data_IF_702946919107
#
_entry.id   IF_702946919107
#
_cell.length_a   1.000
_cell.length_b   1.000
_cell.length_c   1.000
_cell.angle_alpha   90.00
_cell.angle_beta   90.00
_cell.angle_gamma   90.00
#
_symmetry.space_group_name_H-M   'P 1'
#
loop_
_entity.id
_entity.type
_entity.pdbx_description
1 polymer ?
#
# COMPACT_ATOMS: atom_id res chain seq x y z
N UNK A 1 30.81 4.40 -28.50
CA UNK A 1 29.77 3.21 -28.56
C UNK A 1 30.23 2.63 -27.05
N UNK A 2 29.26 2.83 -26.42
CA UNK A 2 29.38 2.04 -25.12
C UNK A 2 28.92 0.61 -25.13
N UNK A 3 29.35 -0.40 -25.10
CA UNK A 3 28.92 -1.45 -25.32
C UNK A 3 28.37 -1.69 -23.85
N UNK A 4 26.53 -2.06 -24.11
CA UNK A 4 25.97 -2.62 -23.14
C UNK A 4 26.09 -3.91 -23.15
N UNK A 5 27.11 -4.15 -21.74
CA UNK A 5 27.20 -5.94 -21.86
C UNK A 5 26.17 -6.20 -20.98
N UNK A 6 24.98 -6.91 -22.45
CA UNK A 6 23.80 -7.63 -21.51
C UNK A 6 24.74 -9.22 -20.44
N UNK A 7 24.50 -8.66 -19.64
CA UNK A 7 24.90 -9.75 -18.94
C UNK A 7 23.60 -10.78 -18.44
N UNK A 8 24.24 -11.97 -19.60
CA UNK A 8 23.13 -13.37 -19.66
C UNK A 8 23.54 -13.98 -18.75
N UNK A 9 22.34 -13.84 -17.50
CA UNK A 9 22.66 -14.78 -16.16
C UNK A 9 21.84 -15.61 -16.82
N UNK A 10 22.96 -16.79 -16.21
CA UNK A 10 22.07 -18.14 -16.35
C UNK A 10 21.26 -18.64 -15.52
N UNK A 11 20.29 -19.21 -15.92
CA UNK A 11 18.88 -19.11 -15.25
C UNK A 11 18.98 -20.27 -14.14
N UNK A 12 19.98 -21.38 -14.52
CA UNK A 12 20.96 -21.84 -13.79
C UNK A 12 21.48 -21.86 -12.41
N UNK A 13 22.30 -20.62 -12.66
CA UNK A 13 23.23 -20.38 -11.14
C UNK A 13 22.16 -19.01 -10.53
N UNK A 14 22.79 -19.46 -9.13
CA UNK A 14 22.28 -18.83 -8.05
C UNK A 14 22.45 -17.25 -8.38
N UNK A 15 21.86 -16.19 -8.39
CA UNK A 15 22.74 -14.46 -8.67
C UNK A 15 23.73 -14.32 -7.17
N UNK A 16 24.75 -14.16 -7.25
CA UNK A 16 25.95 -13.27 -6.42
C UNK A 16 25.02 -12.06 -6.11
N UNK A 17 24.12 -11.94 -4.91
CA UNK A 17 24.16 -10.90 -4.18
C UNK A 17 24.62 -10.54 -3.07
N UNK A 18 25.41 -9.51 -2.64
CA UNK A 18 26.04 -9.12 -1.36
C UNK A 18 25.08 -9.32 -0.45
N UNK A 19 25.96 -9.75 0.62
CA UNK A 19 24.73 -9.88 2.51
C UNK A 19 24.07 -8.61 2.73
N UNK A 20 22.56 -8.90 2.90
CA UNK A 20 22.14 -7.60 3.21
C UNK A 20 21.78 -6.60 2.03
N UNK A 21 21.73 -6.86 0.50
CA UNK A 21 21.27 -6.30 0.07
C UNK A 21 20.19 -7.09 -0.94
N UNK A 22 19.90 -8.24 -0.75
CA UNK A 22 18.42 -8.89 -1.80
C UNK A 22 17.64 -8.19 -0.83
N UNK A 23 16.41 -7.79 -2.04
CA UNK A 23 15.31 -7.24 -1.81
C UNK A 23 14.17 -7.62 -0.64
N UNK A 24 14.19 -9.14 0.07
CA UNK A 24 14.17 -9.64 0.79
C UNK A 24 14.28 -9.21 2.60
N UNK A 25 15.60 -8.48 1.95
CA UNK A 25 16.42 -8.22 3.43
C UNK A 25 16.31 -6.88 3.51
N UNK A 26 16.31 -6.45 2.60
CA UNK A 26 16.17 -4.55 2.61
C UNK A 26 14.98 -4.22 2.86
N UNK A 27 14.09 -5.11 2.87
CA UNK A 27 12.14 -5.28 2.78
C UNK A 27 12.26 -3.82 1.53
N UNK A 28 12.88 -3.96 0.40
CA UNK A 28 12.65 -3.38 -0.88
C UNK A 28 11.89 -4.09 -2.50
N UNK A 29 10.68 -4.74 -1.71
CA UNK A 29 10.19 -5.61 -2.49
C UNK A 29 8.21 -4.83 -2.59
N UNK A 30 7.89 -5.61 -3.29
CA UNK A 30 6.38 -5.74 -3.50
C UNK A 30 5.74 -7.38 -4.04
N UNK A 31 4.84 -7.66 -3.21
CA UNK A 31 3.73 -8.81 -3.49
C UNK A 31 2.35 -8.45 -4.13
N UNK A 32 2.07 -8.29 -5.07
CA UNK A 32 0.65 -8.31 -5.08
C UNK A 32 0.05 -9.42 -4.59
N UNK A 33 -1.37 -8.93 -4.13
CA UNK A 33 -2.39 -9.35 -3.49
C UNK A 33 -3.61 -8.80 -3.92
N UNK A 34 -4.65 -10.40 -3.90
CA UNK A 34 -5.77 -10.17 -4.75
C UNK A 34 -6.65 -8.89 -3.95
N UNK A 35 -6.51 -8.61 -2.58
CA UNK A 35 -6.90 -7.32 -1.69
C UNK A 35 -6.63 -6.16 -2.81
N UNK A 36 -5.11 -6.04 -3.06
CA UNK A 36 -4.59 -4.86 -3.99
C UNK A 36 -5.42 -5.05 -4.97
N UNK A 37 -5.92 -5.45 -6.03
CA UNK A 37 -6.64 -5.82 -7.06
C UNK A 37 -8.07 -5.80 -7.13
N UNK A 38 -8.70 -5.68 -5.77
CA UNK A 38 -9.82 -5.65 -5.34
C UNK A 38 -9.67 -3.80 -5.26
N UNK A 39 -9.08 -3.72 -4.54
CA UNK A 39 -9.04 -1.76 -4.27
C UNK A 39 -8.89 -0.93 -5.76
N UNK A 40 -8.06 -1.90 -6.43
CA UNK A 40 -7.59 -1.50 -7.87
C UNK A 40 -9.00 -1.41 -9.05
N UNK A 41 -9.67 -1.96 -8.87
CA UNK A 41 -11.22 -2.51 -9.42
C UNK A 41 -12.07 -1.02 -8.68
N UNK A 42 -12.46 -1.25 -7.68
CA UNK A 42 -13.27 -0.62 -7.51
C UNK A 42 -12.58 1.29 -7.21
N UNK A 43 -11.25 1.67 -6.87
CA UNK A 43 -11.13 2.91 -7.09
C UNK A 43 -10.88 3.18 -8.67
N UNK A 44 -10.55 2.34 -9.34
CA UNK A 44 -10.95 2.15 -10.76
C UNK A 44 -11.90 2.89 -11.35
N UNK A 45 -13.17 2.52 -10.86
CA UNK A 45 -14.94 2.50 -11.03
C UNK A 45 -14.80 4.45 -10.65
N UNK A 46 -14.46 4.28 -9.64
CA UNK A 46 -14.21 5.79 -9.47
C UNK A 46 -13.79 6.77 -9.93
N UNK A 47 -12.57 6.34 -10.98
CA UNK A 47 -11.68 7.59 -11.36
C UNK A 47 -12.69 7.42 -12.64
N UNK A 48 -12.68 6.29 -12.90
CA UNK A 48 -14.25 6.51 -14.39
C UNK A 48 -14.90 7.28 -14.53
N UNK A 49 -15.86 7.09 -13.33
CA UNK A 49 -16.99 7.68 -13.26
C UNK A 49 -17.18 9.37 -12.87
N UNK A 50 -16.01 10.18 -13.03
CA UNK A 50 -14.80 11.17 -12.45
C UNK A 50 -15.74 11.45 -11.03
N UNK A 51 -15.38 10.75 -10.30
CA UNK A 51 -16.36 10.84 -8.89
C UNK A 51 -15.17 11.88 -8.17
N UNK A 52 -15.72 12.74 -7.18
CA UNK A 52 -14.99 14.39 -6.40
C UNK A 52 -13.71 13.26 -5.50
N UNK A 53 -14.64 12.34 -4.55
CA UNK A 53 -13.33 11.57 -4.30
C UNK A 53 -14.42 10.14 -3.60
N UNK A 54 -13.27 9.31 -2.48
CA UNK A 54 -13.82 8.31 -1.66
C UNK A 54 -13.00 7.47 -0.54
N UNK A 55 -13.72 6.99 0.16
CA UNK A 55 -12.50 6.40 1.29
C UNK A 55 -11.91 5.07 1.00
N UNK A 56 -10.46 4.74 1.13
CA UNK A 56 -10.09 3.33 1.69
C UNK A 56 -9.67 3.31 2.71
N UNK A 57 -10.22 2.74 3.97
CA UNK A 57 -10.20 2.21 5.30
C UNK A 57 -9.61 0.84 5.89
N UNK A 58 -8.58 0.75 6.46
CA UNK A 58 -8.73 -0.32 7.28
C UNK A 58 -7.75 -0.86 8.13
N UNK A 59 -7.69 -1.60 8.94
CA UNK A 59 -6.54 -1.74 10.44
C UNK A 59 -5.00 -0.99 10.00
N UNK A 60 -4.74 -0.91 10.55
CA UNK A 60 -2.83 -0.75 10.66
C UNK A 60 -2.65 -2.04 9.74
N UNK A 61 -1.35 -1.66 9.41
CA UNK A 61 -0.43 -2.14 8.89
C UNK A 61 -0.71 -3.35 7.80
N UNK A 62 -1.62 -3.29 7.55
CA UNK A 62 -2.74 -3.87 6.19
C UNK A 62 -1.86 -4.20 4.87
N UNK A 63 -1.36 -3.02 4.56
CA UNK A 63 -0.07 -3.06 3.11
C UNK A 63 -1.26 -1.56 2.49
N UNK A 64 -1.73 -0.76 2.86
CA UNK A 64 -2.45 0.50 2.00
C UNK A 64 -1.91 1.36 1.41
N UNK A 65 -0.94 1.47 1.85
CA UNK A 65 0.17 2.71 1.59
C UNK A 65 0.41 2.06 0.22
N UNK A 66 1.41 0.50 0.55
CA UNK A 66 1.50 -0.41 -0.91
C UNK A 66 0.50 -0.19 -1.39
N UNK A 67 -0.12 -0.44 -1.37
CA UNK A 67 -1.75 -0.58 -2.49
C UNK A 67 -1.90 0.83 -3.31
N UNK A 68 -1.45 1.69 -2.23
CA UNK A 68 -1.60 3.23 -3.13
C UNK A 68 -0.03 3.36 -4.29
N UNK A 69 1.01 2.72 -3.65
CA UNK A 69 1.90 2.63 -4.32
C UNK A 69 1.83 1.82 -5.69
N UNK A 70 1.05 0.98 -5.99
CA UNK A 70 0.24 0.15 -6.90
C UNK A 70 -0.01 0.88 -7.85
N UNK A 71 -1.42 1.22 -6.98
CA UNK A 71 -2.27 1.72 -7.80
C UNK A 71 -1.68 3.07 -8.32
N UNK A 72 -0.83 3.67 -8.35
CA UNK A 72 -0.21 5.32 -8.67
C UNK A 72 0.68 4.82 -10.34
N UNK A 73 1.07 3.54 -10.32
CA UNK A 73 1.81 2.76 -11.48
C UNK A 73 0.27 1.76 -12.44
N UNK A 74 -0.28 1.31 -11.53
CA UNK A 74 -1.39 0.71 -12.40
C UNK A 74 -2.53 1.49 -13.42
N UNK A 75 -3.24 2.54 -12.78
CA UNK A 75 -4.22 3.35 -13.09
C UNK A 75 -3.66 4.01 -14.39
N UNK A 76 -2.69 4.77 -14.27
CA UNK A 76 -1.81 5.43 -16.33
C UNK A 76 -1.60 4.22 -16.88
N UNK A 77 -1.81 3.44 -17.13
CA UNK A 77 -2.43 2.29 -17.83
C UNK A 77 -3.79 2.35 -18.38
N UNK A 78 -4.84 2.51 -17.97
CA UNK A 78 -6.29 2.49 -18.33
C UNK A 78 -6.62 3.99 -18.57
N UNK A 79 -5.81 5.06 -18.26
CA UNK A 79 -6.55 6.45 -18.28
C UNK A 79 -5.12 7.30 -18.89
N UNK A 80 -4.38 6.91 -19.23
CA UNK A 80 -3.08 7.50 -20.03
C UNK A 80 -1.73 7.76 -19.27
N UNK A 81 -0.59 7.33 -19.86
CA UNK A 81 0.63 7.28 -19.18
C UNK A 81 1.03 8.30 -18.30
N UNK A 82 0.84 9.69 -18.86
CA UNK A 82 0.84 10.75 -18.19
C UNK A 82 -0.15 11.52 -17.52
N UNK A 83 -1.46 10.34 -16.75
CA UNK A 83 -2.41 11.17 -15.94
C UNK A 83 -1.82 11.39 -14.49
N UNK A 84 -1.79 12.80 -14.35
CA UNK A 84 -1.19 12.93 -13.24
C UNK A 84 -1.45 13.05 -11.36
N UNK A 85 -0.73 11.98 -10.85
CA UNK A 85 -1.19 11.03 -10.04
C UNK A 85 -0.28 12.30 -8.32
N UNK A 86 -0.76 12.74 -7.73
CA UNK A 86 -0.32 12.77 -6.40
C UNK A 86 -0.07 12.08 -5.21
N UNK A 87 0.54 12.24 -4.42
CA UNK A 87 0.52 11.40 -2.81
C UNK A 87 0.59 12.25 -2.01
N UNK A 88 -0.08 12.31 -1.19
CA UNK A 88 0.20 13.65 0.16
C UNK A 88 -0.01 12.76 1.33
N UNK A 89 1.00 12.29 2.69
CA UNK A 89 0.95 11.96 3.47
C UNK A 89 0.41 12.78 4.76
N UNK A 90 -0.49 12.72 5.63
CA UNK A 90 -0.97 13.60 6.62
C UNK A 90 0.37 13.04 8.00
N UNK A 91 -0.32 14.41 8.34
CA UNK A 91 1.45 14.68 9.61
C UNK A 91 0.40 14.06 11.06
N UNK A 92 0.75 13.03 11.56
CA UNK A 92 -0.26 12.87 12.49
C UNK A 92 0.22 13.74 13.82
N UNK A 93 -1.04 13.32 14.89
CA UNK A 93 -1.27 14.52 15.89
C UNK A 93 -1.45 15.92 16.31
N UNK A 94 -1.71 16.18 14.50
CA UNK A 94 -1.87 17.72 14.43
C UNK A 94 -3.79 18.35 15.33
N UNK A 95 -2.88 19.40 16.64
CA UNK A 95 -4.84 19.71 17.38
C UNK A 95 -4.76 20.57 16.44
N UNK A 96 -4.70 21.45 15.83
CA UNK A 96 -4.86 22.47 14.93
C UNK A 96 -4.50 22.58 13.92
N UNK A 97 -5.45 23.29 12.80
CA UNK A 97 -5.19 23.21 11.49
C UNK A 97 -4.97 24.75 11.03
N UNK A 98 -4.02 24.43 10.13
CA UNK A 98 -3.24 25.86 9.28
C UNK A 98 -2.85 25.91 8.34
N UNK A 99 -3.50 26.30 7.41
CA UNK A 99 -4.31 26.96 6.46
C UNK A 99 -2.88 27.49 5.18
N UNK A 100 -2.22 27.67 5.56
CA UNK A 100 -0.81 28.22 5.35
C UNK A 100 0.06 26.66 5.30
N UNK A 101 0.31 26.24 6.48
CA UNK A 101 1.06 24.86 6.81
C UNK A 101 0.61 23.75 5.15
N UNK A 102 -1.51 23.78 5.28
CA UNK A 102 -1.15 22.90 4.44
C UNK A 102 -1.35 23.25 2.74
N UNK A 103 -1.09 24.75 2.99
CA UNK A 103 -0.98 24.53 1.17
C UNK A 103 0.23 24.54 1.03
N UNK A 104 1.56 24.26 1.74
CA UNK A 104 2.81 24.45 1.95
C UNK A 104 3.09 22.54 2.05
N UNK A 105 2.46 22.13 2.69
CA UNK A 105 2.50 20.54 2.35
C UNK A 105 2.03 19.95 1.43
N UNK A 106 0.80 20.22 0.89
CA UNK A 106 0.29 20.07 -0.59
C UNK A 106 1.57 20.31 -1.65
N UNK A 107 1.90 21.71 -1.62
CA UNK A 107 3.16 21.99 -3.07
C UNK A 107 4.23 21.30 -3.11
N UNK A 108 4.57 20.89 -1.55
CA UNK A 108 5.89 19.96 -1.28
C UNK A 108 5.51 18.30 -2.25
N UNK A 109 3.61 18.25 -1.64
CA UNK A 109 3.94 16.82 -2.35
C UNK A 109 3.33 16.52 -3.34
N UNK A 110 3.40 17.93 -4.09
CA UNK A 110 2.94 17.79 -5.28
C UNK A 110 4.26 17.93 -6.18
N UNK A 111 5.46 17.84 -5.51
CA UNK A 111 6.97 18.73 -5.83
C UNK A 111 7.20 20.00 -6.91
N UNK A 112 6.27 21.02 -6.32
CA UNK A 112 6.15 22.32 -6.53
C UNK A 112 7.60 23.07 -6.41
N UNK A 113 8.44 23.26 -7.18
CA UNK A 113 9.55 24.20 -6.51
C UNK A 113 9.92 25.30 -5.87
N UNK A 114 8.01 26.05 -5.55
CA UNK A 114 8.22 26.81 -4.38
C UNK A 114 7.11 27.02 -3.40
N UNK A 115 7.09 25.99 -2.46
CA UNK A 115 6.48 25.69 -1.53
C UNK A 115 6.14 26.38 -0.61
N UNK A 116 7.00 27.17 -0.22
CA UNK A 116 7.09 27.88 1.00
C UNK A 116 7.14 29.57 0.55
N UNK A 117 7.07 29.88 -0.84
CA UNK A 117 6.98 31.49 -0.60
C UNK A 117 5.77 31.93 -1.32
N UNK A 118 5.45 33.53 -0.61
CA UNK A 118 4.66 34.13 -0.58
C UNK A 118 3.26 33.92 0.87
N UNK A 119 2.37 34.52 0.03
CA UNK A 119 0.75 34.46 1.50
C UNK A 119 0.01 33.07 0.58
N UNK A 120 -0.34 32.56 1.61
CA UNK A 120 -1.74 31.74 1.74
C UNK A 120 -2.62 32.15 0.12
N UNK A 121 -3.00 32.81 0.11
CA UNK A 121 -3.60 33.55 -1.66
C UNK A 121 -2.73 32.91 -2.86
N UNK A 122 -1.31 33.13 -2.85
CA UNK A 122 -0.61 33.22 -3.65
C UNK A 122 -0.02 31.71 -3.58
N UNK A 123 -0.05 31.03 -2.87
CA UNK A 123 0.51 29.69 -2.46
C UNK A 123 -0.69 28.62 -2.78
N UNK A 124 -2.10 29.13 -2.91
CA UNK A 124 -3.49 28.33 -3.42
C UNK A 124 -3.53 28.60 -4.82
N UNK A 125 -3.33 29.80 -5.12
CA UNK A 125 -3.09 30.06 -6.73
C UNK A 125 -2.17 29.45 -7.29
N UNK A 126 -1.13 29.23 -6.97
CA UNK A 126 -0.01 28.25 -7.27
C UNK A 126 -0.12 26.49 -7.90
N UNK A 127 -0.81 25.91 -6.51
CA UNK A 127 -1.14 24.70 -6.72
C UNK A 127 -2.55 24.51 -7.56
N UNK A 128 -3.45 25.33 -7.49
CA UNK A 128 -4.35 25.12 -8.74
C UNK A 128 -4.18 25.67 -9.76
N UNK A 129 -3.00 26.10 -10.47
CA UNK A 129 -2.85 26.62 -11.87
C UNK A 129 -1.78 25.79 -12.30
N UNK A 130 -0.65 24.85 -11.14
CA UNK A 130 -0.34 23.58 -11.13
C UNK A 130 -0.84 22.54 -11.67
N UNK A 131 -1.77 21.93 -10.85
CA UNK A 131 -3.11 21.25 -11.18
C UNK A 131 -3.69 21.05 -12.88
N UNK A 132 -3.98 22.62 -13.10
CA UNK A 132 -4.38 22.94 -14.35
C UNK A 132 -3.82 22.40 -15.62
N UNK A 133 -2.30 23.15 -15.03
CA UNK A 133 -1.31 22.64 -16.02
C UNK A 133 -0.78 21.40 -16.27
N UNK A 134 -0.68 20.72 -15.32
CA UNK A 134 -0.61 19.20 -15.24
C UNK A 134 -1.51 18.55 -16.40
N UNK A 135 -2.96 18.47 -15.63
CA UNK A 135 -4.17 18.12 -16.09
C UNK A 135 -4.54 17.95 -17.86
N UNK A 136 -4.31 19.45 -18.26
CA UNK A 136 -4.16 19.90 -19.35
C UNK A 136 -2.74 19.31 -20.54
N UNK A 137 -2.18 19.28 -19.80
CA UNK A 137 -0.29 18.90 -20.61
C UNK A 137 -0.87 17.44 -20.78
N UNK A 138 -1.31 16.52 -19.85
CA UNK A 138 -1.60 15.26 -20.15
C UNK A 138 -2.77 14.71 -20.83
N UNK A 139 -3.41 15.69 -21.37
CA UNK A 139 -4.77 15.16 -22.44
C UNK A 139 -5.77 14.97 -21.43
N UNK A 140 -5.76 14.15 -20.21
CA UNK A 140 -7.04 13.68 -19.14
C UNK A 140 -7.99 14.59 -18.67
N UNK A 141 -7.45 16.16 -18.61
CA UNK A 141 -8.57 16.57 -17.82
C UNK A 141 -9.00 15.95 -16.39
N UNK A 142 -7.68 15.48 -15.92
CA UNK A 142 -8.22 14.80 -14.65
C UNK A 142 -7.04 14.80 -13.88
N UNK A 143 -7.24 14.85 -12.28
CA UNK A 143 -6.01 14.66 -11.76
C UNK A 143 -6.25 13.79 -10.14
N UNK A 144 -5.44 12.93 -9.99
CA UNK A 144 -6.03 12.27 -8.95
C UNK A 144 -4.96 12.18 -7.43
N UNK A 145 -5.79 12.63 -6.48
CA UNK A 145 -5.09 12.84 -5.15
C UNK A 145 -5.06 11.75 -4.52
N UNK A 146 -4.44 11.25 -4.12
CA UNK A 146 -4.22 10.24 -2.57
C UNK A 146 -3.77 11.11 -1.38
N UNK A 147 -4.78 10.99 -0.58
CA UNK A 147 -4.34 11.37 0.80
C UNK A 147 -3.82 10.43 1.90
N UNK A 148 -3.09 9.94 2.15
CA UNK A 148 -2.74 9.27 3.44
C UNK A 148 -2.62 9.37 4.41
N UNK A 149 -2.99 8.42 5.71
CA UNK A 149 -3.28 8.94 6.94
C UNK A 149 -4.42 9.84 7.23
N UNK A 150 -5.44 9.81 6.49
CA UNK A 150 -6.04 10.82 6.34
C UNK A 150 -7.42 11.27 7.69
N UNK A 151 -7.49 10.31 8.45
CA UNK A 151 -7.92 10.15 9.84
C UNK A 151 -7.19 11.71 10.31
N UNK A 152 -6.02 11.87 10.25
CA UNK A 152 -5.73 12.81 10.41
C UNK A 152 -5.92 14.65 9.57
N UNK A 153 -7.06 14.17 8.56
CA UNK A 153 -7.60 15.75 8.38
C UNK A 153 -8.54 15.97 9.10
N UNK A 154 -8.16 17.88 9.51
CA UNK A 154 -9.38 18.69 10.17
C UNK A 154 -9.87 18.88 9.17
N UNK A 155 -11.12 19.60 9.69
CA UNK A 155 -12.50 20.30 9.09
C UNK A 155 -11.69 21.55 7.91
N UNK A 156 -11.08 22.04 8.49
CA UNK A 156 -10.46 23.24 7.85
C UNK A 156 -9.54 22.89 6.63
N UNK A 157 -8.85 21.52 6.79
CA UNK A 157 -8.28 20.59 5.53
C UNK A 157 -9.45 20.72 4.16
N UNK A 158 -10.07 19.89 5.03
CA UNK A 158 -11.71 19.36 4.15
C UNK A 158 -11.98 20.96 2.63
N UNK A 159 -11.79 22.11 3.61
CA UNK A 159 -12.52 23.54 3.56
C UNK A 159 -11.88 23.76 2.14
N UNK A 160 -10.71 23.76 1.91
CA UNK A 160 -9.34 23.82 1.77
C UNK A 160 -9.41 22.67 0.38
N UNK A 161 -9.90 21.54 0.44
CA UNK A 161 -10.00 20.72 -0.66
C UNK A 161 -11.28 21.05 -1.56
N UNK A 162 -12.70 21.73 -0.74
CA UNK A 162 -13.61 21.98 -1.56
C UNK A 162 -13.23 22.98 -2.13
N UNK A 163 -12.35 24.20 -1.88
CA UNK A 163 -12.40 25.01 -2.52
C UNK A 163 -11.35 24.76 -3.91
N UNK A 164 -10.23 23.50 -3.73
CA UNK A 164 -9.57 23.15 -4.74
C UNK A 164 -10.19 22.67 -5.47
N UNK A 165 -11.03 21.43 -5.03
CA UNK A 165 -12.04 21.11 -6.23
C UNK A 165 -13.14 22.16 -6.92
N UNK A 166 -13.46 22.79 -6.51
CA UNK A 166 -14.41 23.28 -7.20
C UNK A 166 -13.87 24.86 -8.23
N UNK A 167 -12.56 25.14 -8.01
CA UNK A 167 -11.75 25.92 -8.92
C UNK A 167 -11.40 25.12 -10.03
N UNK A 168 -10.63 23.96 -9.83
CA UNK A 168 -10.51 23.11 -10.63
C UNK A 168 -11.38 22.75 -11.86
N UNK A 169 -13.11 22.27 -11.11
CA UNK A 169 -14.19 22.26 -11.83
C UNK A 169 -14.81 23.21 -12.54
N UNK A 170 -14.51 24.70 -12.46
CA UNK A 170 -14.08 25.78 -13.23
C UNK A 170 -13.86 25.67 -14.25
N UNK A 171 -12.42 24.92 -14.33
CA UNK A 171 -11.62 24.94 -15.25
C UNK A 171 -11.74 23.83 -16.21
N UNK A 172 -12.27 22.83 -15.88
CA UNK A 172 -12.68 22.03 -17.00
C UNK A 172 -12.02 20.51 -16.20
N UNK A 173 -11.50 20.81 -15.03
CA UNK A 173 -10.77 19.63 -14.66
C UNK A 173 -10.98 19.00 -13.56
N UNK A 174 -11.63 18.00 -13.90
CA UNK A 174 -12.01 16.45 -12.75
C UNK A 174 -10.78 16.51 -11.42
N UNK A 175 -10.98 16.85 -10.82
CA UNK A 175 -10.36 16.01 -9.17
C UNK A 175 -10.92 14.79 -8.52
N UNK A 176 -10.20 13.98 -8.48
CA UNK A 176 -10.83 12.69 -7.77
C UNK A 176 -9.84 12.86 -6.79
N UNK A 177 -10.30 13.17 -5.00
CA UNK A 177 -9.47 12.52 -4.06
C UNK A 177 -9.80 11.27 -3.42
N UNK A 178 -8.54 10.26 -2.96
CA UNK A 178 -8.78 9.12 -2.24
C UNK A 178 -7.96 9.14 -1.23
N UNK A 179 -9.35 9.24 0.04
CA UNK A 179 -8.70 9.35 1.04
C UNK A 179 -8.37 8.18 1.80
N UNK A 180 -7.04 7.61 2.44
CA UNK A 180 -6.60 6.49 2.85
C UNK A 180 -6.08 6.43 3.69
N UNK A 181 -6.56 5.41 5.47
CA UNK A 181 -6.05 5.32 6.50
C UNK A 181 -6.93 4.57 6.90
N UNK A 182 -7.30 5.07 8.27
CA UNK A 182 -7.36 4.08 9.50
C UNK A 182 -9.00 3.66 9.94
N UNK A 183 -9.70 3.00 10.03
CA UNK A 183 -11.23 3.05 10.86
C UNK A 183 -11.84 4.46 11.35
N UNK A 184 -10.91 5.35 11.85
CA UNK A 184 -11.15 6.35 12.26
C UNK A 184 -11.73 7.40 11.30
N UNK A 185 -11.95 6.99 10.07
CA UNK A 185 -11.92 7.67 9.09
C UNK A 185 -13.51 7.61 8.68
N UNK A 186 -14.43 6.26 9.37
CA UNK A 186 -15.25 5.70 9.16
C UNK A 186 -16.23 6.86 10.71
N UNK A 187 -15.55 6.63 11.23
CA UNK A 187 -16.55 7.49 12.78
C UNK A 187 -15.96 9.19 12.26
N UNK A 188 -14.73 9.63 11.42
CA UNK A 188 -14.96 11.34 10.63
C UNK A 188 -16.24 11.87 10.09
N UNK A 189 -16.47 10.72 9.05
CA UNK A 189 -17.62 10.73 8.26
C UNK A 189 -19.16 10.54 8.70
N UNK A 190 -18.95 9.82 9.65
CA UNK A 190 -20.20 9.81 11.09
C UNK A 190 -20.84 11.14 12.36
N UNK A 191 -19.49 11.66 12.18
CA UNK A 191 -19.10 13.00 12.52
C UNK A 191 -19.79 14.00 11.97
N UNK A 192 -18.96 14.13 10.53
CA UNK A 192 -19.75 14.96 10.00
C UNK A 192 -21.03 15.27 9.48
N UNK A 193 -21.34 13.62 9.39
CA UNK A 193 -22.98 13.53 9.04
C UNK A 193 -23.81 14.45 10.13
N UNK A 194 -23.32 13.63 11.59
CA UNK A 194 -24.39 14.22 12.62
C UNK A 194 -23.90 15.58 12.98
N UNK A 195 -23.03 16.27 12.40
CA UNK A 195 -22.95 17.70 12.55
C UNK A 195 -23.42 18.13 11.00
N UNK A 196 -24.27 18.00 10.60
CA UNK A 196 -24.79 18.66 9.17
C UNK A 196 -23.66 18.94 7.82
N UNK A 197 -22.63 18.44 7.66
CA UNK A 197 -21.49 18.53 7.04
C UNK A 197 -21.90 17.95 5.94
N UNK A 198 -22.85 17.75 5.33
CA UNK A 198 -23.35 16.88 4.35
C UNK A 198 -22.51 17.45 2.96
N UNK A 199 -21.62 18.42 2.88
CA UNK A 199 -20.95 18.89 2.14
C UNK A 199 -19.39 18.06 1.87
N UNK A 200 -19.03 17.79 2.56
CA UNK A 200 -17.66 17.20 2.91
C UNK A 200 -18.06 15.77 2.67
N UNK A 201 -18.60 14.94 3.24
CA UNK A 201 -19.42 13.59 3.23
C UNK A 201 -19.54 13.60 1.70
N UNK A 202 -20.76 14.03 1.07
CA UNK A 202 -21.13 14.12 0.11
C UNK A 202 -19.94 14.38 -1.47
N UNK A 203 -18.40 14.91 -1.16
CA UNK A 203 -17.75 14.94 -2.14
C UNK A 203 -16.33 13.46 -1.64
N UNK A 204 -16.23 13.35 -0.51
CA UNK A 204 -15.15 12.67 -0.25
C UNK A 204 -15.24 11.41 0.06
N UNK A 205 -16.16 11.25 0.78
CA UNK A 205 -16.94 9.92 1.50
C UNK A 205 -18.09 8.98 1.04
N UNK A 206 -18.45 9.70 0.15
CA UNK A 206 -19.79 8.59 -0.36
C UNK A 206 -18.96 7.42 -1.05
N UNK A 207 -18.35 7.75 -1.58
CA UNK A 207 -17.44 6.10 -2.03
C UNK A 207 -17.04 5.53 -0.75
N UNK A 208 -17.15 3.96 -0.49
CA UNK A 208 -16.18 3.70 0.58
C UNK A 208 -15.61 2.54 -0.26
N UNK A 209 -14.26 2.07 0.55
CA UNK A 209 -13.84 0.54 0.26
C UNK A 209 -12.74 0.19 1.15
N UNK A 210 -13.36 -0.55 1.88
CA UNK A 210 -12.76 -1.37 3.52
C UNK A 210 -11.97 -2.42 2.68
N UNK A 211 -10.35 -2.07 3.09
CA UNK A 211 -9.28 -2.77 2.72
C UNK A 211 -8.71 -3.30 3.57
N UNK A 212 -8.53 -5.03 3.46
CA UNK A 212 -8.42 -5.66 4.62
C UNK A 212 -6.70 -6.56 4.20
N UNK A 213 -6.77 -7.23 5.52
CA UNK A 213 -5.72 -8.30 5.77
C UNK A 213 -6.00 -9.72 4.93
N UNK A 214 -5.15 -10.52 4.74
CA UNK A 214 -5.42 -11.88 4.74
C UNK A 214 -6.71 -12.61 5.15
N UNK A 215 -7.31 -13.29 5.08
CA UNK A 215 -8.82 -13.88 5.55
C UNK A 215 -8.90 -15.19 5.20
N UNK A 216 -8.69 -15.63 3.84
CA UNK A 216 -8.31 -17.18 3.86
C UNK A 216 -7.50 -17.40 2.86
N UNK A 217 -7.67 -18.74 2.79
CA UNK A 217 -6.40 -19.80 2.10
C UNK A 217 -6.02 -19.63 0.55
N UNK A 218 -6.95 -19.44 -0.13
CA UNK A 218 -6.61 -18.97 -1.54
C UNK A 218 -6.12 -17.48 -1.46
N UNK A 219 -6.11 -16.50 -0.79
CA UNK A 219 -5.52 -15.20 -0.59
C UNK A 219 -4.06 -15.70 -0.57
N UNK A 220 -3.90 -16.69 0.60
CA UNK A 220 -2.52 -16.96 0.87
C UNK A 220 -2.06 -17.90 0.45
N UNK A 221 -2.52 -19.11 -0.27
CA UNK A 221 -1.97 -19.49 -1.46
C UNK A 221 -1.42 -18.52 -2.65
N UNK A 222 -2.03 -17.66 -3.49
CA UNK A 222 -1.54 -16.52 -3.84
C UNK A 222 -0.70 -15.73 -3.63
N UNK A 223 -0.47 -14.88 -2.41
CA UNK A 223 0.53 -14.35 -2.27
C UNK A 223 1.93 -15.32 -2.04
N UNK A 224 1.86 -16.43 -1.24
CA UNK A 224 3.31 -17.67 -1.66
C UNK A 224 3.66 -17.76 -3.16
N UNK A 225 2.81 -18.00 -3.97
CA UNK A 225 3.29 -17.96 -5.43
C UNK A 225 3.83 -16.59 -5.98
N UNK A 226 3.29 -15.28 -5.07
CA UNK A 226 4.40 -14.20 -5.07
C UNK A 226 5.89 -14.49 -5.24
N UNK A 227 6.17 -15.01 -3.91
CA UNK A 227 7.56 -15.31 -3.43
C UNK A 227 8.61 -16.76 -3.90
N UNK A 228 7.04 -18.07 -4.62
CA UNK A 228 7.82 -18.95 -5.66
C UNK A 228 7.76 -18.44 -6.92
N UNK A 229 7.16 -17.81 -7.63
CA UNK A 229 7.41 -17.87 -8.90
C UNK A 229 7.00 -16.32 -9.59
N UNK A 230 6.14 -15.76 -9.24
CA UNK A 230 5.72 -14.59 -9.81
C UNK A 230 6.83 -13.40 -9.48
N UNK A 231 7.19 -13.22 -8.84
CA UNK A 231 8.82 -12.21 -8.11
C UNK A 231 10.18 -12.52 -8.79
N UNK A 232 10.86 -12.05 -9.25
CA UNK A 232 12.15 -12.44 -9.48
C UNK A 232 12.89 -11.14 -9.56
N UNK A 233 14.35 -11.56 -8.43
CA UNK A 233 15.33 -10.79 -8.32
C UNK A 233 16.86 -11.13 -8.41
N UNK A 234 17.56 -10.62 -9.51
CA UNK A 234 17.56 -9.51 -10.12
C UNK A 234 16.33 -9.53 -11.62
N UNK A 235 16.05 -8.34 -11.83
CA UNK A 235 14.79 -8.49 -13.17
C UNK A 235 15.27 -9.18 -14.03
N UNK A 236 14.61 -10.01 -14.92
CA UNK A 236 15.43 -10.86 -16.10
C UNK A 236 15.56 -12.15 -15.32
N UNK A 237 15.82 -12.38 -14.20
CA UNK A 237 16.86 -13.69 -14.28
C UNK A 237 15.95 -15.07 -13.71
N UNK A 238 14.76 -14.94 -13.44
CA UNK A 238 14.06 -16.00 -13.42
C UNK A 238 14.39 -16.48 -12.02
N UNK A 239 15.04 -16.18 -11.32
CA UNK A 239 15.10 -16.42 -9.55
C UNK A 239 14.47 -15.71 -8.24
N UNK A 240 13.20 -16.48 -8.34
CA UNK A 240 12.20 -16.26 -7.37
C UNK A 240 12.93 -16.04 -6.03
N UNK A 241 12.11 -15.27 -5.00
CA UNK A 241 12.70 -15.30 -3.58
C UNK A 241 12.97 -16.76 -3.02
N UNK A 242 11.49 -17.74 -3.12
CA UNK A 242 11.99 -19.04 -2.41
C UNK A 242 13.04 -20.00 -3.59
N UNK A 243 13.68 -20.00 -4.65
CA UNK A 243 14.46 -20.33 -5.36
C UNK A 243 15.89 -19.74 -5.32
N UNK A 244 15.96 -18.11 -4.68
CA UNK A 244 17.09 -18.08 -4.26
C UNK A 244 17.92 -18.25 -2.73
N UNK A 245 16.55 -18.26 -1.83
CA UNK A 245 16.75 -18.89 -0.09
C UNK A 245 16.60 -20.32 -0.46
N UNK A 246 16.12 -21.27 -1.36
CA UNK A 246 16.13 -22.46 -0.92
C UNK A 246 15.84 -22.95 -2.39
N UNK A 247 17.21 -22.74 -3.15
CA UNK A 247 17.50 -23.68 -4.44
C UNK A 247 17.70 -24.92 -4.57
N UNK A 248 18.16 -25.64 -3.92
CA UNK A 248 18.42 -26.88 -3.89
C UNK A 248 16.98 -27.90 -3.22
N UNK A 249 16.56 -27.31 -2.42
CA UNK A 249 15.25 -27.53 -2.42
C UNK A 249 14.14 -27.21 -3.25
N UNK A 250 14.28 -26.00 -3.93
CA UNK A 250 13.54 -25.77 -4.90
C UNK A 250 13.25 -26.35 -6.52
N UNK A 251 14.83 -26.97 -6.57
CA UNK A 251 14.67 -27.59 -7.61
C UNK A 251 14.01 -29.11 -6.92
N UNK A 252 13.94 -29.37 -6.09
CA UNK A 252 13.48 -30.79 -5.83
C UNK A 252 11.58 -30.96 -5.19
N UNK A 253 11.32 -29.71 -5.75
CA UNK A 253 10.11 -29.30 -5.81
C UNK A 253 9.35 -28.43 -4.85
N UNK A 254 10.44 -27.60 -3.57
CA UNK A 254 9.91 -27.29 -2.66
C UNK A 254 9.53 -25.97 -3.28
N UNK A 255 7.80 -25.64 -2.68
CA UNK A 255 7.31 -24.21 -2.54
C UNK A 255 6.78 -23.67 -1.47
N UNK A 256 6.56 -22.31 -1.41
CA UNK A 256 6.37 -22.09 -0.10
C UNK A 256 4.84 -22.10 0.12
N UNK A 257 3.99 -22.18 -1.36
CA UNK A 257 2.86 -22.28 -1.18
C UNK A 257 1.95 -23.60 -1.11
N UNK A 258 3.13 -24.53 -1.10
CA UNK A 258 2.54 -26.29 -0.36
C UNK A 258 2.91 -25.85 1.17
N UNK A 259 2.97 -24.88 2.03
CA UNK A 259 2.77 -24.79 3.32
C UNK A 259 1.53 -24.10 3.62
N UNK A 260 0.83 -23.70 2.86
CA UNK A 260 -0.44 -22.33 2.91
C UNK A 260 -1.51 -22.90 4.22
N UNK A 261 -1.70 -24.07 3.87
CA UNK A 261 -2.57 -25.35 4.75
C UNK A 261 -2.22 -25.18 6.58
N UNK A 262 -0.90 -25.58 6.14
CA UNK A 262 -0.20 -25.66 7.68
C UNK A 262 -0.02 -24.33 7.91
N UNK A 263 0.31 -23.07 7.72
CA UNK A 263 0.69 -22.01 7.54
C UNK A 263 -0.65 -21.57 8.20
N UNK A 264 -1.81 -21.84 7.53
CA UNK A 264 -2.83 -20.91 7.86
C UNK A 264 -3.27 -21.41 9.56
N UNK A 265 -3.36 -22.54 9.42
CA UNK A 265 -3.77 -23.41 10.57
C UNK A 265 -2.76 -23.52 11.66
N UNK A 266 -1.20 -23.01 11.96
CA UNK A 266 -0.60 -22.56 12.72
C UNK A 266 -1.18 -20.95 13.01
N UNK A 267 -1.24 -20.54 12.13
CA UNK A 267 -2.14 -18.84 12.68
C UNK A 267 -3.74 -18.73 13.59
N UNK A 268 -4.08 -19.94 13.33
CA UNK A 268 -5.06 -20.04 14.07
C UNK A 268 -5.15 -20.89 15.27
N UNK A 269 -4.30 -21.93 15.38
CA UNK A 269 -3.83 -22.48 16.84
C UNK A 269 -3.27 -21.05 17.68
N UNK A 270 -2.12 -20.72 17.32
CA UNK A 270 -1.57 -19.98 17.67
C UNK A 270 -2.37 -18.59 18.64
N UNK A 271 -3.62 -18.26 17.71
CA UNK A 271 -4.69 -17.64 18.39
C UNK A 271 -5.45 -17.94 19.06
N UNK A 272 -5.64 -19.13 18.55
CA UNK A 272 -6.88 -20.15 19.93
C UNK A 272 -5.96 -19.67 21.49
N UNK A 273 -4.81 -20.49 21.36
CA UNK A 273 -3.66 -20.27 22.42
C UNK A 273 -3.94 -19.07 23.35
N UNK A 274 -4.00 -17.53 22.78
CA UNK A 274 -4.05 -16.58 23.15
C UNK A 274 -5.47 -16.08 23.68
N UNK A 275 -6.42 -17.07 23.43
CA UNK A 275 -7.94 -16.79 23.75
C UNK A 275 -8.52 -15.53 22.57
N UNK A 276 -7.76 -15.79 21.21
CA UNK A 276 -7.99 -14.77 20.35
C UNK A 276 -9.51 -15.20 19.27
N UNK A 277 -10.83 -15.40 19.82
CA UNK A 277 -11.39 -16.05 18.99
C UNK A 277 -12.21 -15.37 17.58
N UNK A 278 -12.15 -13.88 17.41
CA UNK A 278 -12.76 -13.08 16.41
C UNK A 278 -11.91 -13.70 15.25
N UNK A 279 -12.87 -13.28 14.04
CA UNK A 279 -12.45 -13.39 12.89
C UNK A 279 -11.16 -12.98 12.44
N UNK A 280 -10.54 -13.97 12.20
CA UNK A 280 -9.00 -13.79 11.59
C UNK A 280 -8.64 -13.38 10.15
N UNK A 281 -7.85 -12.55 10.20
CA UNK A 281 -7.35 -11.51 9.57
C UNK A 281 -6.04 -10.94 10.25
N UNK A 282 -5.20 -11.47 8.87
CA UNK A 282 -3.64 -11.24 8.88
C UNK A 282 -3.08 -9.96 8.28
N UNK A 283 -2.34 -9.39 9.16
CA UNK A 283 -2.01 -7.76 9.08
C UNK A 283 -0.71 -7.95 7.90
N UNK A 284 -0.83 -7.58 6.61
CA UNK A 284 0.00 -7.92 5.59
C UNK A 284 1.75 -7.73 6.47
N UNK A 285 2.40 -6.72 7.15
CA UNK A 285 3.13 -6.83 7.97
C UNK A 285 3.37 -7.83 8.60
N UNK A 286 2.95 -8.60 9.43
CA UNK A 286 3.17 -9.79 10.26
C UNK A 286 3.41 -11.09 9.37
N UNK A 287 2.77 -11.05 8.42
CA UNK A 287 2.46 -12.12 7.00
C UNK A 287 4.03 -12.03 6.77
N UNK A 288 4.58 -10.54 6.10
CA UNK A 288 5.82 -10.68 5.54
C UNK A 288 6.53 -11.23 6.37
N UNK A 289 6.69 -10.36 7.49
CA UNK A 289 7.82 -10.91 8.78
C UNK A 289 8.11 -12.43 8.82
N UNK A 290 6.61 -13.01 8.96
CA UNK A 290 7.03 -14.71 9.16
C UNK A 290 7.62 -14.88 7.88
N UNK A 291 7.13 -15.09 6.50
CA UNK A 291 7.75 -15.31 5.46
C UNK A 291 9.25 -14.67 5.27
N UNK A 292 9.90 -13.55 5.03
CA UNK A 292 10.91 -12.97 5.54
C UNK A 292 11.88 -13.64 6.57
N UNK A 293 11.08 -14.42 7.54
CA UNK A 293 12.28 -14.43 8.68
C UNK A 293 12.44 -16.19 8.35
N UNK A 294 11.36 -16.72 7.23
CA UNK A 294 12.29 -18.25 7.56
C UNK A 294 13.02 -18.22 6.15
N UNK A 295 13.06 -17.45 5.47
CA UNK A 295 13.63 -17.42 4.14
C UNK A 295 14.98 -17.33 4.63
N UNK A 296 15.05 -16.13 5.66
CA UNK A 296 16.41 -15.55 5.71
C UNK A 296 16.64 -16.74 7.16
N UNK A 297 16.55 -17.32 7.89
CA UNK A 297 16.58 -17.98 8.88
C UNK A 297 16.92 -19.50 8.72
N UNK A 298 15.93 -19.87 7.70
CA UNK A 298 16.11 -21.56 7.30
C UNK A 298 16.28 -21.69 5.88
N UNK A 299 16.90 -20.90 5.06
CA UNK A 299 17.09 -20.93 3.67
C UNK A 299 18.82 -21.09 3.84
N UNK A 300 19.51 -21.11 2.31
CA UNK A 300 21.03 -21.21 2.08
C UNK A 300 21.90 -20.25 2.96
N UNK A 301 21.32 -18.83 3.16
CA UNK A 301 21.97 -18.16 4.05
C UNK A 301 22.10 -18.05 5.46
N UNK A 302 21.46 -18.92 5.74
CA UNK A 302 21.11 -19.19 7.01
C UNK A 302 21.57 -20.80 7.23
N UNK A 303 20.31 -21.26 7.99
CA UNK A 303 20.55 -23.02 8.50
C UNK A 303 20.38 -23.95 6.94
N UNK A 304 20.08 -23.43 6.12
CA UNK A 304 19.79 -24.22 4.74
C UNK A 304 19.35 -25.80 5.22
N UNK A 305 18.00 -25.51 5.57
CA UNK A 305 17.13 -26.42 5.43
C UNK A 305 16.94 -26.89 4.38
N UNK A 306 16.43 -28.32 4.31
CA UNK A 306 15.91 -28.88 2.71
C UNK A 306 14.16 -29.04 2.95
N UNK A 307 13.58 -28.60 4.29
CA UNK A 307 12.08 -28.65 4.22
C UNK A 307 11.73 -27.84 5.61
N UNK A 308 10.95 -27.37 5.71
CA UNK A 308 9.94 -26.68 6.58
C UNK A 308 9.80 -27.67 7.64
N UNK A 309 9.59 -27.17 9.07
CA UNK A 309 8.55 -27.46 9.91
C UNK A 309 7.65 -27.42 10.36
N UNK A 310 6.55 -27.60 11.20
CA UNK A 310 5.32 -26.71 12.09
C UNK A 310 5.89 -25.68 13.38
N UNK A 311 7.12 -26.62 14.17
CA UNK A 311 8.22 -25.53 14.79
C UNK A 311 8.81 -24.59 14.05
N UNK A 312 9.50 -24.03 12.66
CA UNK A 312 10.00 -23.05 12.53
C UNK A 312 8.82 -21.83 11.84
N UNK A 313 7.77 -22.42 11.10
CA UNK A 313 6.48 -21.62 11.56
C UNK A 313 6.15 -20.75 12.97
N UNK A 314 5.76 -21.82 14.16
CA UNK A 314 5.45 -21.04 14.77
C UNK A 314 6.29 -20.06 15.41
N UNK A 315 7.63 -20.61 15.23
CA UNK A 315 8.70 -19.50 15.77
C UNK A 315 8.77 -18.44 15.09
N UNK A 316 8.72 -18.58 13.28
CA UNK A 316 8.84 -17.25 12.37
C UNK A 316 7.03 -16.45 12.69
N UNK A 317 6.34 -16.86 13.29
CA UNK A 317 5.10 -15.89 13.64
C UNK A 317 5.38 -15.37 15.33
N UNK A 318 6.02 -16.14 15.86
CA UNK A 318 6.52 -15.45 17.33
C UNK A 318 7.28 -14.22 17.58
N UNK A 319 8.52 -14.32 16.30
CA UNK A 319 9.19 -13.36 15.59
C UNK A 319 8.50 -12.53 15.18
N UNK A 320 7.52 -12.61 14.30
CA UNK A 320 7.06 -10.98 13.56
C UNK A 320 6.32 -10.53 14.75
N UNK A 321 6.15 -10.83 16.11
CA UNK A 321 5.02 -9.79 17.07
C UNK A 321 3.72 -9.92 16.74
N UNK A 322 3.38 -11.01 15.44
CA UNK A 322 1.90 -11.05 15.31
C UNK A 322 0.89 -11.34 16.49
N UNK A 323 1.24 -11.91 17.46
CA UNK A 323 -0.02 -12.95 18.58
C UNK A 323 0.22 -11.65 19.54
N UNK A 324 1.02 -10.87 20.20
CA UNK A 324 1.38 -9.70 20.97
C UNK A 324 0.30 -8.67 20.38
N UNK A 325 0.51 -8.32 19.21
CA UNK A 325 -0.51 -7.21 18.40
C UNK A 325 -1.80 -7.23 18.22
N UNK A 326 -2.32 -8.28 18.11
CA UNK A 326 -3.50 -9.03 17.98
C UNK A 326 -4.59 -9.06 19.44
N UNK A 327 -3.27 -9.34 20.84
CA UNK A 327 -3.59 -8.78 21.85
C UNK A 327 -4.02 -7.78 22.39
N UNK A 328 -3.04 -7.14 22.22
CA UNK A 328 -3.30 -5.42 22.03
C UNK A 328 -4.37 -5.43 21.17
N UNK A 329 -4.79 -5.20 20.11
CA UNK A 329 -5.83 -4.89 19.45
C UNK A 329 -7.14 -5.44 20.07
N UNK A 330 -7.30 -6.36 20.47
CA UNK A 330 -8.44 -6.97 21.61
C UNK A 330 -8.90 -6.01 22.32
N UNK A 331 -7.89 -5.82 23.38
CA UNK A 331 -7.96 -4.44 24.66
C UNK A 331 -8.41 -3.07 23.78
N UNK A 332 -8.54 -2.64 22.86
CA UNK A 332 -8.89 -1.16 22.44
C UNK A 332 -10.30 -1.91 21.96
#
# INVERSE_FOLDING_TARGET
MVETVEIVLNEHERPLIPSGCHPIEERRYTIGTDEIAKMYDEIKQWVENRAPGGMAYGRPRLGKTYAVRYLKHALPLDFGDNLPIFHYSCEQGKKQANENKFYEDLLVSVGHGLPFAGKVPMKSNRLIKYFIEKAQSSGTNRVLLFIDDAQSLLELEYKILMDIYNRLELAAVSLTIILVGQEELVHQRTAFLASKKAQIVGRFMVHEYKFSGLKTLSELETLLDGYDITSEYPAGSGWSPTKYFFPQAYLNGFRLKSYAVDLLDIFKELRAEAGLHKNMEIPMQYLTLTIEYILKKFGVNGLDQEFLTKINWIEAIRKSGYIENEIFMEML
#
